data_IF_207406017378
#
_entry.id   IF_207406017378
#
_cell.length_a   1.000
_cell.length_b   1.000
_cell.length_c   1.000
_cell.angle_alpha   90.00
_cell.angle_beta   90.00
_cell.angle_gamma   90.00
#
_symmetry.space_group_name_H-M   'P 1'
#
loop_
_entity.id
_entity.type
_entity.pdbx_description
1 polymer ?
#
# COMPACT_ATOMS: atom_id res chain seq x y z
N UNK A 1 -32.83 -21.42 -7.32
CA UNK A 1 -31.40 -21.11 -7.41
C UNK A 1 -30.98 -20.41 -6.19
N UNK A 2 -29.89 -21.77 -5.99
CA UNK A 2 -29.01 -20.96 -5.08
C UNK A 2 -27.66 -19.94 -4.90
N UNK A 3 -28.16 -19.31 -4.41
CA UNK A 3 -26.82 -17.77 -4.53
C UNK A 3 -25.42 -18.70 -3.89
N UNK A 4 -24.67 -19.16 -5.37
CA UNK A 4 -23.37 -19.19 -5.16
C UNK A 4 -22.31 -17.75 -4.02
N UNK A 5 -22.34 -17.81 -3.28
CA UNK A 5 -21.70 -16.70 -2.59
C UNK A 5 -20.10 -17.24 -2.83
N UNK A 6 -19.32 -16.67 -3.89
CA UNK A 6 -18.10 -16.65 -3.96
C UNK A 6 -17.49 -16.39 -2.82
N UNK A 7 -16.86 -17.41 -2.43
CA UNK A 7 -15.98 -17.08 -0.79
C UNK A 7 -14.30 -16.34 -0.90
N UNK A 8 -14.80 -15.30 -0.32
CA UNK A 8 -13.06 -14.67 -0.70
C UNK A 8 -12.34 -15.26 -0.67
N UNK A 9 -11.51 -15.77 -1.07
CA UNK A 9 -10.09 -16.77 -0.82
C UNK A 9 -8.80 -16.46 0.06
N UNK A 10 -8.64 -16.91 1.35
CA UNK A 10 -7.65 -16.00 1.95
C UNK A 10 -6.21 -17.18 1.98
N UNK A 11 -5.19 -16.67 2.53
CA UNK A 11 -3.97 -16.86 2.72
C UNK A 11 -4.03 -18.36 3.57
N UNK A 12 -4.80 -19.05 4.48
CA UNK A 12 -5.29 -20.15 5.36
C UNK A 12 -5.95 -20.95 4.02
N UNK A 13 -6.81 -20.20 3.35
CA UNK A 13 -7.99 -21.24 2.37
C UNK A 13 -7.72 -21.45 0.64
N UNK A 14 -6.20 -20.70 0.30
CA UNK A 14 -6.00 -20.84 -0.44
C UNK A 14 -5.70 -21.84 -1.00
N UNK A 15 -5.36 -22.54 -2.54
CA UNK A 15 -5.40 -24.03 -2.77
C UNK A 15 -3.77 -23.63 -3.56
N UNK A 16 -2.98 -24.00 -3.29
CA UNK A 16 -1.49 -23.31 -3.91
C UNK A 16 -1.19 -24.19 -5.31
N UNK A 17 -1.79 -25.15 -5.11
CA UNK A 17 -1.79 -26.41 -6.29
C UNK A 17 -2.80 -26.07 -7.71
N UNK A 18 -4.40 -25.43 -7.05
CA UNK A 18 -5.02 -24.23 -8.27
C UNK A 18 -4.49 -23.12 -9.00
N UNK A 19 -4.11 -23.33 -9.97
CA UNK A 19 -3.87 -22.40 -11.05
C UNK A 19 -4.98 -20.90 -11.00
N UNK A 20 -5.68 -21.92 -11.52
CA UNK A 20 -7.27 -20.28 -10.99
C UNK A 20 -7.32 -20.07 -10.08
N UNK A 21 -6.79 -20.99 -9.11
CA UNK A 21 -7.47 -20.36 -7.77
C UNK A 21 -6.49 -19.29 -7.33
N UNK A 22 -5.38 -19.30 -7.41
CA UNK A 22 -3.92 -18.63 -7.55
C UNK A 22 -4.44 -17.19 -8.16
N UNK A 23 -4.83 -17.14 -9.33
CA UNK A 23 -4.88 -16.06 -10.69
C UNK A 23 -5.69 -15.07 -9.66
N UNK A 24 -6.70 -15.71 -8.95
CA UNK A 24 -7.88 -15.13 -8.41
C UNK A 24 -7.93 -14.57 -7.07
N UNK A 25 -6.77 -15.24 -6.39
CA UNK A 25 -6.51 -14.90 -5.10
C UNK A 25 -5.39 -13.52 -5.48
N UNK A 26 -4.46 -13.72 -6.40
CA UNK A 26 -3.36 -12.50 -6.82
C UNK A 26 -4.32 -11.26 -6.97
N UNK A 27 -5.14 -11.34 -8.10
CA UNK A 27 -6.26 -10.49 -8.44
C UNK A 27 -6.68 -9.50 -7.14
N UNK A 28 -7.15 -9.78 -6.34
CA UNK A 28 -7.96 -9.94 -4.82
C UNK A 28 -6.92 -8.79 -3.92
N UNK A 29 -5.46 -10.04 -3.86
CA UNK A 29 -4.54 -9.20 -3.05
C UNK A 29 -4.16 -7.88 -3.57
N UNK A 30 -4.04 -7.77 -5.10
CA UNK A 30 -3.75 -6.51 -6.17
C UNK A 30 -4.37 -5.38 -5.55
N UNK A 31 -5.93 -5.85 -5.69
CA UNK A 31 -6.70 -4.89 -5.41
C UNK A 31 -6.85 -4.22 -3.74
N UNK A 32 -6.83 -4.91 -3.06
CA UNK A 32 -6.90 -4.85 -1.18
C UNK A 32 -5.30 -4.06 -1.68
N UNK A 33 -4.23 -4.22 -2.23
CA UNK A 33 -3.23 -3.51 -2.14
C UNK A 33 -2.85 -2.00 -2.61
N UNK A 34 -3.93 -1.91 -3.75
CA UNK A 34 -4.34 -0.62 -4.40
C UNK A 34 -5.37 0.26 -3.61
N UNK A 35 -6.04 -0.44 -2.76
CA UNK A 35 -6.93 0.35 -1.78
C UNK A 35 -5.85 0.84 -0.74
N UNK A 36 -5.35 0.03 -0.26
CA UNK A 36 -4.40 0.45 1.04
C UNK A 36 -3.03 1.78 0.55
N UNK A 37 -2.51 1.58 -0.42
CA UNK A 37 -1.79 2.70 -1.44
C UNK A 37 -2.59 3.76 -1.34
N UNK A 38 -3.93 3.83 -1.90
CA UNK A 38 -4.28 4.98 -2.26
C UNK A 38 -4.97 5.56 -0.93
N UNK A 39 -5.24 5.03 0.01
CA UNK A 39 -5.31 5.45 1.45
C UNK A 39 -4.17 6.28 2.43
N UNK A 40 -3.27 5.72 1.89
CA UNK A 40 -2.22 5.97 2.59
C UNK A 40 -1.32 7.10 1.88
N UNK A 41 -1.41 7.32 0.55
CA UNK A 41 -1.35 8.52 -0.47
C UNK A 41 -1.98 9.50 -0.09
N UNK A 42 -3.51 9.29 -0.08
CA UNK A 42 -4.08 10.55 0.69
C UNK A 42 -3.79 10.98 1.80
N UNK A 43 -3.67 10.44 3.02
CA UNK A 43 -2.48 10.60 4.15
C UNK A 43 -1.33 11.48 4.04
N UNK A 44 -0.86 11.16 3.35
CA UNK A 44 0.15 11.55 2.84
C UNK A 44 0.05 13.16 2.19
N UNK A 45 -0.63 13.34 1.43
CA UNK A 45 -1.10 14.27 1.19
C UNK A 45 -1.92 15.65 2.06
N UNK A 46 -2.58 14.76 2.50
CA UNK A 46 -3.32 15.69 4.00
C UNK A 46 -1.97 16.08 4.78
N UNK A 47 -1.16 15.45 5.36
CA UNK A 47 -0.15 15.96 5.72
C UNK A 47 1.02 17.09 5.11
N UNK A 48 0.74 17.66 3.68
CA UNK A 48 1.30 18.22 2.66
C UNK A 48 3.07 17.49 2.63
N UNK A 49 2.80 16.23 2.71
CA UNK A 49 4.11 15.21 2.74
C UNK A 49 4.50 14.91 0.96
N UNK A 50 3.51 14.51 -0.15
CA UNK A 50 3.17 14.69 -1.07
C UNK A 50 2.70 15.19 -2.02
N UNK A 51 2.73 15.69 -3.16
CA UNK A 51 1.78 16.44 -3.99
C UNK A 51 0.63 15.81 -4.78
N UNK A 52 -0.12 16.31 -5.54
CA UNK A 52 -1.11 15.99 -6.56
C UNK A 52 -0.99 14.84 -7.35
N UNK A 53 0.58 14.81 -7.47
CA UNK A 53 1.04 13.73 -8.53
C UNK A 53 1.68 12.47 -7.46
N UNK A 54 2.01 12.30 -6.27
CA UNK A 54 2.62 11.74 -5.57
C UNK A 54 3.89 11.76 -5.14
N UNK A 55 3.86 13.00 -5.28
CA UNK A 55 6.11 13.34 -5.00
C UNK A 55 5.85 13.81 -3.95
N UNK A 56 7.36 13.46 -3.49
CA UNK A 56 7.54 14.40 -2.49
C UNK A 56 7.88 15.89 -2.13
N UNK A 57 7.03 16.80 -1.12
CA UNK A 57 6.99 18.19 -1.67
C UNK A 57 8.09 18.50 -0.75
N UNK A 58 9.18 18.08 0.49
CA UNK A 58 10.40 18.00 0.55
C UNK A 58 11.08 17.19 0.20
N UNK A 59 12.53 17.08 -0.03
CA UNK A 59 13.04 16.23 -0.62
C UNK A 59 14.66 16.47 0.31
N UNK A 60 15.14 17.54 0.89
CA UNK A 60 15.57 18.08 2.02
C UNK A 60 15.08 17.81 3.48
N UNK A 61 16.91 17.05 4.01
CA UNK A 61 16.51 16.68 5.39
C UNK A 61 15.81 17.70 6.18
N UNK A 62 15.48 17.55 7.17
CA UNK A 62 15.01 18.61 8.06
C UNK A 62 16.12 19.27 8.71
N UNK A 63 16.49 20.23 9.33
CA UNK A 63 17.22 21.32 9.93
C UNK A 63 18.17 20.34 11.14
N UNK A 64 17.97 19.18 12.12
CA UNK A 64 18.49 18.86 13.09
C UNK A 64 18.84 17.67 12.61
N UNK A 65 18.89 17.01 10.93
CA UNK A 65 19.48 15.88 10.46
C UNK A 65 20.27 16.07 9.10
N UNK A 66 20.72 17.29 8.77
CA UNK A 66 21.79 18.27 8.40
C UNK A 66 23.14 18.00 8.69
N UNK A 67 24.02 17.44 7.83
CA UNK A 67 25.77 17.33 8.27
C UNK A 67 25.85 18.43 9.12
N UNK A 68 25.77 19.54 8.59
CA UNK A 68 25.98 20.86 9.81
C UNK A 68 25.26 20.73 11.04
N UNK A 69 24.42 19.82 10.82
CA UNK A 69 23.71 19.89 12.12
C UNK A 69 24.36 19.85 13.46
N UNK A 70 24.20 20.59 14.08
CA UNK A 70 24.94 20.38 15.63
C UNK A 70 24.64 19.39 16.99
N UNK A 71 23.87 18.36 16.19
CA UNK A 71 23.55 17.39 17.02
C UNK A 71 24.74 16.56 17.49
N UNK A 72 25.29 17.03 18.18
CA UNK A 72 26.69 15.73 18.71
C UNK A 72 26.07 14.25 18.80
N UNK A 73 26.69 13.90 18.38
CA UNK A 73 26.86 12.27 17.90
C UNK A 73 27.12 11.34 19.23
#
# INVERSE_FOLDING_TARGET
>A
MGEIKEEKLNWATVDLDDEEALDRFEEQELDRAGERIRKAVKELEALGIVDERGQRIKKELPPDMQPDSKTDV
#
